data_IF_894806045722
#
_entry.id   IF_894806045722
#
_cell.length_a   1.000
_cell.length_b   1.000
_cell.length_c   1.000
_cell.angle_alpha   90.00
_cell.angle_beta   90.00
_cell.angle_gamma   90.00
#
_symmetry.space_group_name_H-M   'P 1'
#
loop_
_entity.id
_entity.type
_entity.pdbx_description
1 polymer ?
#
# COMPACT_ATOMS: atom_id res chain seq x y z
N UNK A 1 -1.92 -12.54 -17.52
CA UNK A 1 -0.70 -11.53 -17.39
C UNK A 1 0.09 -12.40 -16.13
N UNK A 2 1.36 -12.58 -16.04
CA UNK A 2 1.77 -13.16 -15.03
C UNK A 2 2.66 -12.66 -14.12
N UNK A 3 2.72 -12.52 -12.70
CA UNK A 3 3.99 -11.60 -12.17
C UNK A 3 4.69 -11.47 -12.33
N UNK A 4 5.72 -12.32 -12.74
CA UNK A 4 7.20 -12.30 -13.53
C UNK A 4 7.24 -11.20 -14.78
N UNK A 5 5.77 -11.14 -15.51
CA UNK A 5 5.83 -9.79 -16.37
C UNK A 5 5.99 -8.26 -15.53
N UNK A 6 5.17 -8.43 -14.80
CA UNK A 6 5.07 -7.35 -13.80
C UNK A 6 6.71 -7.12 -13.56
N UNK A 7 7.27 -7.90 -12.14
CA UNK A 7 8.54 -7.78 -11.61
C UNK A 7 9.51 -7.46 -12.60
N UNK A 8 9.66 -8.17 -13.75
CA UNK A 8 10.16 -7.58 -14.97
C UNK A 8 10.44 -6.18 -15.42
N UNK A 9 8.95 -6.07 -15.78
CA UNK A 9 8.66 -4.51 -16.12
C UNK A 9 9.10 -3.35 -14.83
N UNK A 10 8.66 -3.69 -13.42
CA UNK A 10 9.05 -2.84 -12.80
C UNK A 10 10.79 -2.84 -12.59
N UNK A 11 11.37 -4.04 -12.51
CA UNK A 11 12.98 -4.44 -12.37
C UNK A 11 13.57 -3.37 -13.66
N UNK A 12 12.96 -3.50 -14.70
CA UNK A 12 13.39 -2.64 -15.81
C UNK A 12 13.42 -1.08 -15.94
N UNK A 13 12.99 -0.83 -14.81
CA UNK A 13 12.49 1.04 -14.70
C UNK A 13 11.13 1.26 -15.56
N UNK A 14 10.52 0.29 -15.69
CA UNK A 14 9.01 0.76 -16.39
C UNK A 14 8.14 1.07 -14.94
N UNK A 15 6.49 1.91 -15.33
CA UNK A 15 5.89 2.22 -14.71
C UNK A 15 4.74 1.33 -14.94
N UNK A 16 4.26 0.88 -13.84
CA UNK A 16 3.12 -0.23 -13.38
C UNK A 16 1.29 0.84 -13.41
N UNK A 17 0.70 0.10 -14.41
CA UNK A 17 -0.70 0.42 -14.17
C UNK A 17 -1.26 -0.53 -13.03
N UNK A 18 -2.50 -0.08 -12.83
CA UNK A 18 -3.60 -0.34 -12.10
C UNK A 18 -4.25 -1.77 -12.53
N UNK A 19 -4.02 -2.33 -13.49
CA UNK A 19 -4.46 -3.38 -13.54
C UNK A 19 -3.48 -4.10 -13.18
N UNK A 20 -1.94 -3.81 -13.38
CA UNK A 20 -0.69 -4.29 -12.72
C UNK A 20 -0.81 -4.70 -11.20
N UNK A 21 -1.26 -3.76 -10.75
CA UNK A 21 -1.28 -3.40 -8.96
C UNK A 21 -2.07 -4.82 -8.64
N UNK A 22 -3.63 -4.46 -9.26
CA UNK A 22 -4.77 -5.06 -8.63
C UNK A 22 -4.52 -6.86 -8.87
N UNK A 23 -3.77 -7.01 -9.98
CA UNK A 23 -3.26 -8.21 -10.06
C UNK A 23 -2.21 -8.78 -9.61
N UNK A 24 -1.55 -8.56 -8.71
CA UNK A 24 -0.11 -8.75 -7.78
C UNK A 24 -1.04 -8.73 -6.65
N UNK A 25 -1.55 -7.55 -5.91
CA UNK A 25 -2.30 -7.61 -4.51
C UNK A 25 -3.09 -8.21 -4.44
N UNK A 26 -4.69 -8.63 -5.46
CA UNK A 26 -5.45 -9.66 -5.28
C UNK A 26 -4.77 -11.00 -5.40
N UNK A 27 -3.56 -11.57 -6.52
CA UNK A 27 -2.52 -12.69 -6.27
C UNK A 27 -2.45 -13.05 -5.14
N UNK A 28 -1.80 -11.93 -4.41
CA UNK A 28 -1.10 -12.31 -3.25
C UNK A 28 -1.82 -12.85 -2.17
N UNK A 29 -3.45 -12.12 -1.96
CA UNK A 29 -4.30 -12.07 -0.82
C UNK A 29 -5.43 -13.69 -1.57
N UNK A 30 -5.12 -13.99 -2.28
CA UNK A 30 -5.63 -15.25 -2.93
C UNK A 30 -4.72 -16.35 -2.90
N UNK A 31 -2.65 -16.10 -2.50
CA UNK A 31 -2.42 -17.34 -2.13
C UNK A 31 -1.72 -17.66 -3.58
N UNK A 32 -2.56 -17.20 -4.78
CA UNK A 32 -1.80 -17.56 -6.54
C UNK A 32 -0.45 -17.40 -6.97
N UNK A 33 -0.41 -15.86 -5.70
CA UNK A 33 1.04 -15.16 -6.76
C UNK A 33 2.00 -15.50 -4.60
N UNK A 34 2.75 -15.81 -5.05
CA UNK A 34 3.60 -16.60 -4.05
C UNK A 34 4.69 -15.82 -3.34
N UNK A 35 4.80 -15.88 -2.37
CA UNK A 35 5.87 -14.40 -1.43
C UNK A 35 7.03 -14.34 -1.97
N UNK A 36 8.09 -15.07 -2.57
CA UNK A 36 8.76 -15.34 -3.29
C UNK A 36 8.86 -14.21 -4.37
N UNK A 37 7.84 -14.11 -5.14
CA UNK A 37 7.85 -13.49 -6.13
C UNK A 37 7.44 -11.89 -5.59
N UNK A 38 6.67 -11.82 -4.75
CA UNK A 38 6.53 -10.78 -3.98
C UNK A 38 7.50 -10.01 -3.35
N UNK A 39 8.27 -10.41 -2.99
CA UNK A 39 9.66 -10.38 -1.82
C UNK A 39 10.61 -9.70 -3.66
N UNK A 40 10.45 -10.38 -4.59
CA UNK A 40 10.71 -9.92 -5.94
C UNK A 40 10.23 -8.46 -6.13
N UNK A 41 8.96 -8.65 -6.05
CA UNK A 41 8.76 -7.49 -7.35
C UNK A 41 9.06 -6.04 -5.66
N UNK A 42 8.97 -6.31 -4.28
CA UNK A 42 9.35 -5.17 -3.48
C UNK A 42 11.30 -5.04 -3.84
N UNK A 43 11.84 -5.95 -3.90
CA UNK A 43 12.82 -5.25 -4.12
C UNK A 43 13.36 -4.71 -5.71
N UNK A 44 12.67 -4.59 -6.53
CA UNK A 44 12.17 -3.99 -7.84
C UNK A 44 12.11 -2.64 -7.33
N UNK A 45 11.28 -2.71 -6.89
CA UNK A 45 10.11 -1.17 -6.44
C UNK A 45 11.28 -0.29 -5.42
N UNK A 46 12.23 -1.56 -4.59
CA UNK A 46 12.76 -0.74 -3.76
C UNK A 46 14.56 -0.10 -4.15
N UNK A 47 14.70 -0.98 -5.83
CA UNK A 47 15.89 -0.36 -6.07
C UNK A 47 15.04 0.98 -7.53
N UNK A 48 14.46 0.68 -8.04
CA UNK A 48 13.65 1.88 -9.12
C UNK A 48 12.73 2.68 -8.40
N UNK A 49 12.03 2.54 -7.47
CA UNK A 49 11.64 3.36 -6.76
C UNK A 49 9.53 3.23 -7.49
N UNK A 50 8.80 4.30 -6.74
CA UNK A 50 7.75 4.03 -7.42
C UNK A 50 7.49 5.70 -7.71
N UNK A 51 6.96 6.02 -9.05
CA UNK A 51 6.44 7.66 -9.31
C UNK A 51 5.04 7.62 -8.25
N UNK A 52 4.96 9.00 -8.24
CA UNK A 52 3.67 9.52 -7.25
C UNK A 52 2.22 8.58 -7.95
N UNK A 53 2.06 8.82 -8.94
CA UNK A 53 1.04 7.87 -9.83
C UNK A 53 1.00 6.45 -9.34
N UNK A 54 1.90 5.66 -9.47
CA UNK A 54 2.43 4.77 -8.73
C UNK A 54 1.90 4.22 -7.63
N UNK A 55 2.36 5.29 -6.40
CA UNK A 55 2.41 5.28 -5.02
C UNK A 55 0.97 5.30 -4.86
N UNK A 56 0.09 6.23 -5.72
CA UNK A 56 -1.25 6.60 -5.36
C UNK A 56 -2.21 5.58 -5.37
N UNK A 57 -1.52 4.62 -7.05
CA UNK A 57 -2.20 3.32 -7.62
C UNK A 57 -2.36 2.30 -6.18
N UNK A 58 -1.00 1.81 -5.90
CA UNK A 58 -1.11 0.98 -5.12
C UNK A 58 -1.32 1.16 -3.54
N UNK A 59 -1.23 2.15 -3.30
CA UNK A 59 -2.55 2.80 -2.06
C UNK A 59 -3.94 2.50 -1.89
N UNK A 60 -4.34 3.30 -3.18
CA UNK A 60 -6.02 2.71 -3.46
C UNK A 60 -6.52 1.44 -3.62
N UNK A 61 -5.69 0.64 -4.16
CA UNK A 61 -5.78 -1.05 -4.66
C UNK A 61 -5.23 -1.45 -3.21
N UNK A 62 -4.68 -0.97 -2.56
CA UNK A 62 -4.57 -2.01 -1.00
C UNK A 62 -5.41 -1.45 -0.35
N UNK A 63 -6.15 -0.26 -0.27
CA UNK A 63 -7.55 0.53 0.38
C UNK A 63 -8.53 -0.49 0.00
N UNK A 64 -8.54 -0.63 -0.91
CA UNK A 64 -10.18 -1.36 -1.70
C UNK A 64 -10.01 -2.80 -1.22
N UNK A 65 -8.84 -3.79 -0.74
CA UNK A 65 -8.80 -4.90 -0.27
C UNK A 65 -9.56 -5.31 0.61
N UNK A 66 -10.01 -4.57 1.96
CA UNK A 66 -10.08 -4.99 2.80
C UNK A 66 -12.12 -4.19 3.31
N UNK A 67 -12.06 -3.52 4.61
CA UNK A 67 -13.40 -3.39 4.85
C UNK A 67 -12.95 -1.77 4.89
N UNK A 68 -14.07 -1.14 4.43
CA UNK A 68 -13.61 0.70 4.52
C UNK A 68 -14.76 0.91 5.30
N UNK A 69 -14.55 1.17 6.41
CA UNK A 69 -15.07 1.88 7.47
C UNK A 69 -16.38 3.28 7.21
N UNK A 70 -17.46 3.49 7.70
CA UNK A 70 -18.08 4.77 7.22
C UNK A 70 -18.63 5.19 8.39
N UNK A 71 -18.14 6.50 8.65
CA UNK A 71 -17.75 7.23 9.36
C UNK A 71 -18.86 8.66 9.59
N UNK A 72 -19.98 8.59 8.40
CA UNK A 72 -20.55 9.65 8.30
C UNK A 72 -21.95 10.12 8.92
N UNK A 73 -21.82 9.19 9.60
CA UNK A 73 -22.50 9.35 11.11
C UNK A 73 -22.55 10.26 12.15
N UNK A 74 -21.40 10.26 12.22
CA UNK A 74 -20.66 11.29 13.16
C UNK A 74 -20.47 13.00 12.37
N UNK A 75 -21.30 13.74 13.25
CA UNK A 75 -21.54 14.99 13.62
C UNK A 75 -20.47 15.85 13.15
N UNK A 76 -19.05 15.38 14.26
CA UNK A 76 -17.73 16.00 14.28
C UNK A 76 -16.60 15.82 12.98
N UNK A 77 -15.80 16.52 12.55
CA UNK A 77 -15.26 16.09 11.87
C UNK A 77 -13.67 14.93 12.63
N UNK A 78 -13.79 14.02 11.58
CA UNK A 78 -12.61 13.26 11.95
C UNK A 78 -11.17 13.43 11.38
N UNK A 79 -10.28 12.96 12.40
CA UNK A 79 -8.86 13.73 12.17
C UNK A 79 -8.13 12.41 12.53
N UNK A 80 -7.14 12.11 12.44
CA UNK A 80 -6.26 10.89 12.28
C UNK A 80 -4.93 11.82 12.26
N UNK A 81 -3.86 10.93 13.46
CA UNK A 81 -2.44 10.98 13.75
C UNK A 81 -2.10 10.29 13.41
N UNK A 82 -1.13 10.09 12.36
CA UNK A 82 0.12 8.90 12.49
C UNK A 82 1.05 9.13 12.76
N UNK A 83 2.53 8.45 12.84
CA UNK A 83 3.31 8.35 13.11
C UNK A 83 4.24 7.39 12.07
N UNK A 84 5.09 7.42 11.35
CA UNK A 84 6.56 7.09 10.93
C UNK A 84 7.18 6.18 11.61
N UNK A 85 7.51 6.15 12.56
CA UNK A 85 8.39 5.68 14.40
C UNK A 85 9.10 6.70 14.53
N UNK A 86 9.69 6.72 15.49
CA UNK A 86 10.71 7.05 16.11
C UNK A 86 11.00 7.01 17.78
N UNK A 87 11.83 6.51 18.18
CA UNK A 87 12.22 5.90 19.52
C UNK A 87 11.84 6.69 21.04
N UNK A 88 10.71 6.50 21.71
CA UNK A 88 9.73 6.92 22.48
C UNK A 88 9.39 7.95 22.15
N UNK A 89 8.70 7.89 21.02
CA UNK A 89 7.06 8.49 20.47
C UNK A 89 6.23 8.12 21.26
N UNK A 90 5.72 9.24 22.15
CA UNK A 90 4.50 8.43 22.75
C UNK A 90 3.56 9.96 22.38
N UNK A 91 3.09 10.22 21.46
CA UNK A 91 1.92 11.80 21.28
C UNK A 91 0.93 10.71 20.75
N UNK A 92 1.23 9.94 20.51
CA UNK A 92 -0.60 9.26 20.18
C UNK A 92 -1.36 8.96 21.32
N UNK A 93 -0.33 8.50 22.76
CA UNK A 93 -1.37 8.23 24.16
C UNK A 93 -1.81 9.45 24.81
N UNK A 94 -1.35 10.83 24.44
CA UNK A 94 -1.03 11.98 25.11
C UNK A 94 -2.71 12.71 24.38
N UNK A 95 -2.09 12.47 22.79
CA UNK A 95 -2.82 13.32 21.82
C UNK A 95 -4.45 13.20 22.00
N UNK A 96 -4.47 11.28 21.80
CA UNK A 96 -6.39 10.82 21.58
C UNK A 96 -7.20 11.54 22.51
N UNK A 97 -6.75 11.46 24.09
CA UNK A 97 -7.35 12.00 24.76
C UNK A 97 -7.70 13.50 24.57
N UNK A 98 -6.64 14.69 24.34
CA UNK A 98 -6.12 16.16 24.83
C UNK A 98 -7.45 16.52 23.76
N UNK A 99 -7.20 16.26 22.64
CA UNK A 99 -7.89 16.64 21.46
C UNK A 99 -9.65 16.09 21.49
#
# INVERSE_FOLDING_TARGET
MRAYDIIKKKRDGGCLNKEEFQFLIKGYLSEEVPDYQISAFLMASFLRGLNDEETILLTDVMLRTGHILDLTEMDDPRIDKHSTGGVGDKVSIILAPLV
#
